data_IF_384687056872
#
_entry.id   IF_384687056872
#
_cell.length_a   1.000
_cell.length_b   1.000
_cell.length_c   1.000
_cell.angle_alpha   90.00
_cell.angle_beta   90.00
_cell.angle_gamma   90.00
#
_symmetry.space_group_name_H-M   'P 1'
#
loop_
_entity.id
_entity.type
_entity.pdbx_description
1 polymer ?
#
# COMPACT_ATOMS: atom_id res chain seq x y z
N UNK A 1 -6.13 -9.39 -46.88
CA UNK A 1 -5.14 -10.10 -46.16
C UNK A 1 -4.17 -9.31 -45.64
N UNK A 2 -3.81 -8.02 -46.21
CA UNK A 2 -3.20 -6.79 -45.65
C UNK A 2 -3.44 -5.93 -44.21
N UNK A 3 -4.88 -6.35 -44.65
CA UNK A 3 -5.91 -4.96 -43.90
C UNK A 3 -6.14 -6.13 -42.83
N UNK A 4 -6.66 -7.33 -42.56
CA UNK A 4 -6.56 -8.09 -41.68
C UNK A 4 -5.36 -8.58 -40.91
N UNK A 5 -4.32 -8.60 -41.07
CA UNK A 5 -3.04 -8.74 -40.23
C UNK A 5 -2.70 -7.30 -39.38
N UNK A 6 -3.33 -5.63 -40.05
CA UNK A 6 -3.46 -5.16 -39.08
C UNK A 6 -3.89 -5.10 -38.05
N UNK A 7 -5.23 -5.58 -38.26
CA UNK A 7 -6.33 -4.94 -37.62
C UNK A 7 -5.84 -6.32 -36.42
N UNK A 8 -5.59 -7.60 -36.20
CA UNK A 8 -4.74 -8.47 -35.62
C UNK A 8 -3.42 -7.81 -34.78
N UNK A 9 -2.69 -6.78 -35.13
CA UNK A 9 -1.67 -6.28 -34.97
C UNK A 9 -2.42 -4.93 -33.51
N UNK A 10 -3.30 -4.57 -34.04
CA UNK A 10 -3.98 -3.91 -33.20
C UNK A 10 -4.61 -4.29 -32.04
N UNK A 11 -5.00 -5.45 -31.78
CA UNK A 11 -5.62 -6.49 -30.86
C UNK A 11 -4.82 -6.90 -30.01
N UNK A 12 -3.32 -7.38 -30.53
CA UNK A 12 -2.35 -7.72 -29.78
C UNK A 12 -1.62 -5.80 -28.80
N UNK A 13 -1.93 -5.28 -29.27
CA UNK A 13 -1.47 -4.03 -28.63
C UNK A 13 -2.26 -3.39 -26.99
N UNK A 14 -3.52 -4.06 -27.18
CA UNK A 14 -4.38 -3.55 -26.14
C UNK A 14 -4.11 -4.59 -24.70
N UNK A 15 -3.43 -5.64 -24.79
CA UNK A 15 -2.56 -6.75 -23.87
C UNK A 15 -1.71 -5.88 -22.97
N UNK A 16 -1.66 -4.46 -22.93
CA UNK A 16 -0.42 -3.63 -22.46
C UNK A 16 -1.10 -4.49 -21.02
N UNK A 17 -0.34 -4.83 -20.65
CA UNK A 17 -0.22 -5.54 -18.94
C UNK A 17 -0.62 -4.26 -17.98
N UNK A 18 -1.62 -3.92 -17.64
CA UNK A 18 -1.42 -3.18 -16.56
C UNK A 18 -1.27 -4.35 -15.29
N UNK A 19 0.03 -3.80 -15.20
CA UNK A 19 0.53 -4.83 -13.80
C UNK A 19 0.17 -4.06 -12.88
N UNK A 20 -1.09 -4.29 -12.38
CA UNK A 20 -1.95 -4.16 -10.97
C UNK A 20 -1.11 -4.52 -10.15
N UNK A 21 -0.63 -3.65 -9.10
CA UNK A 21 0.51 -4.06 -7.98
C UNK A 21 -0.53 -5.10 -7.30
N UNK A 22 0.41 -6.22 -6.73
CA UNK A 22 -0.55 -7.16 -6.09
C UNK A 22 -1.22 -6.32 -4.91
N UNK A 23 -0.58 -5.91 -4.04
CA UNK A 23 -1.25 -4.62 -3.09
C UNK A 23 -2.72 -4.35 -3.51
N UNK A 24 -2.61 -3.93 -4.43
CA UNK A 24 -4.08 -3.36 -5.10
C UNK A 24 -4.82 -4.65 -5.08
N UNK A 25 -4.87 -5.18 -5.78
CA UNK A 25 -5.54 -6.47 -5.90
C UNK A 25 -5.86 -7.13 -5.03
N UNK A 26 -4.66 -6.96 -3.64
CA UNK A 26 -5.68 -7.27 -2.36
C UNK A 26 -6.40 -6.54 -1.38
N UNK A 27 -6.06 -5.20 -1.59
CA UNK A 27 -6.99 -4.36 -1.40
C UNK A 27 -8.45 -4.22 -2.05
N UNK A 28 -8.68 -4.29 -3.57
CA UNK A 28 -9.92 -4.28 -3.93
C UNK A 28 -10.57 -5.91 -4.05
N UNK A 29 -9.80 -7.00 -3.30
CA UNK A 29 -11.05 -7.51 -3.03
C UNK A 29 -11.54 -7.87 -2.36
N UNK A 30 -10.81 -7.31 -0.57
CA UNK A 30 -11.25 -7.21 0.20
C UNK A 30 -11.85 -6.04 1.16
N UNK A 31 -11.67 -4.89 0.25
CA UNK A 31 -12.04 -3.25 0.90
C UNK A 31 -13.78 -3.25 1.06
N UNK A 32 -14.65 -4.74 0.24
CA UNK A 32 -16.05 -4.42 0.17
C UNK A 32 -16.82 -5.47 1.24
N UNK A 33 -15.30 -6.33 2.07
CA UNK A 33 -16.21 -7.56 2.76
C UNK A 33 -16.89 -7.59 4.12
N UNK A 34 -17.94 -8.11 4.28
CA UNK A 34 -17.91 -7.55 5.57
C UNK A 34 -17.26 -8.06 7.00
N UNK A 35 -17.17 -6.58 8.02
CA UNK A 35 -16.49 -6.69 9.24
C UNK A 35 -14.95 -6.23 8.67
N UNK A 36 -15.24 -5.45 7.53
CA UNK A 36 -13.59 -4.80 7.17
C UNK A 36 -14.06 -3.39 6.97
N UNK A 37 -13.28 -2.41 7.51
CA UNK A 37 -13.10 -1.10 7.41
C UNK A 37 -11.88 -0.72 6.06
N UNK A 38 -12.63 -0.31 5.25
CA UNK A 38 -11.46 -0.09 4.01
C UNK A 38 -11.14 1.50 3.79
N UNK A 39 -10.08 2.34 3.92
CA UNK A 39 -9.92 3.53 3.33
C UNK A 39 -8.67 3.80 2.75
N UNK A 40 -9.53 4.59 1.48
CA UNK A 40 -8.08 4.61 0.45
C UNK A 40 -8.10 6.28 0.13
N UNK A 41 -6.95 6.90 0.14
CA UNK A 41 -6.75 8.14 -0.09
C UNK A 41 -5.47 8.14 -1.17
N UNK A 42 -6.18 9.18 -2.50
CA UNK A 42 -5.84 8.79 -3.47
C UNK A 42 -5.07 10.51 -3.81
N UNK A 43 -3.62 10.43 -4.89
CA UNK A 43 -3.08 11.57 -5.14
C UNK A 43 -3.92 12.90 -5.22
N UNK A 44 -4.58 13.21 -5.92
CA UNK A 44 -6.18 14.29 -5.27
C UNK A 44 -5.96 14.61 -3.92
N UNK A 45 -6.21 13.69 -3.31
CA UNK A 45 -6.25 14.71 -1.88
C UNK A 45 -5.03 14.95 -1.40
N UNK A 46 -4.15 14.22 -1.19
CA UNK A 46 -2.73 14.86 -1.40
C UNK A 46 -2.20 16.03 -1.89
N UNK A 47 -2.26 16.36 -3.31
CA UNK A 47 -2.77 17.73 -3.99
C UNK A 47 -3.14 18.41 -3.46
N UNK A 48 -4.80 18.35 -3.18
CA UNK A 48 -5.39 19.18 -1.63
C UNK A 48 -4.51 19.87 -0.72
N UNK A 49 -4.30 18.61 -0.02
CA UNK A 49 -3.91 19.29 1.20
C UNK A 49 -2.71 19.69 1.01
N UNK A 50 -1.08 20.00 0.17
CA UNK A 50 -0.51 20.41 -0.44
C UNK A 50 -1.06 21.83 -0.44
N UNK A 51 -1.90 22.36 -0.77
CA UNK A 51 -2.47 23.41 -1.76
C UNK A 51 -3.29 23.96 -0.13
N UNK A 52 -3.46 23.18 0.51
CA UNK A 52 -4.30 23.85 1.02
C UNK A 52 -3.64 24.41 2.30
N UNK A 53 -3.38 25.74 2.99
CA UNK A 53 -2.40 26.46 4.10
C UNK A 53 -3.15 25.90 4.83
N UNK A 54 -2.60 24.71 5.62
CA UNK A 54 -3.21 24.16 7.20
C UNK A 54 -2.02 24.22 7.75
N UNK A 55 -1.98 25.42 9.02
CA UNK A 55 -1.44 25.73 9.59
C UNK A 55 -0.94 25.09 11.10
N UNK A 56 -1.35 23.87 10.18
CA UNK A 56 -0.13 22.97 11.66
C UNK A 56 0.45 22.12 11.38
N UNK A 57 1.15 22.33 12.71
CA UNK A 57 2.94 21.67 12.47
C UNK A 57 3.31 20.11 11.77
N UNK A 58 1.76 19.41 12.27
CA UNK A 58 1.78 18.09 12.03
C UNK A 58 1.80 18.23 10.30
N UNK A 59 1.04 18.84 9.73
CA UNK A 59 0.88 18.67 7.96
C UNK A 59 2.30 19.07 7.46
N UNK A 60 3.16 19.97 8.03
CA UNK A 60 4.19 20.48 7.70
C UNK A 60 5.15 19.08 7.22
N UNK A 61 5.23 18.03 8.64
CA UNK A 61 5.89 16.89 8.89
C UNK A 61 5.61 16.55 7.60
N UNK A 62 4.58 15.96 7.08
CA UNK A 62 4.15 14.45 6.17
C UNK A 62 4.16 15.36 4.88
N UNK A 63 4.33 16.61 4.71
CA UNK A 63 4.30 17.30 3.49
C UNK A 63 5.31 16.73 2.25
N UNK A 64 6.58 16.33 2.63
CA UNK A 64 7.53 15.38 1.84
C UNK A 64 7.02 14.66 1.33
N UNK A 65 6.53 13.68 1.99
CA UNK A 65 5.50 12.59 1.55
C UNK A 65 4.62 13.03 0.75
N UNK A 66 3.69 13.22 0.54
CA UNK A 66 2.68 13.77 -0.17
C UNK A 66 2.88 14.39 -1.48
N UNK A 67 4.16 14.36 -2.14
CA UNK A 67 4.52 14.62 -3.19
C UNK A 67 5.05 13.02 -3.68
N UNK A 68 5.35 12.72 -2.99
CA UNK A 68 6.11 10.77 -3.41
C UNK A 68 5.24 9.94 -3.41
N UNK A 69 4.14 9.69 -2.67
CA UNK A 69 3.23 8.98 -2.54
C UNK A 69 2.01 9.04 -3.37
N UNK A 70 1.42 8.18 -4.25
CA UNK A 70 0.59 8.40 -5.15
C UNK A 70 -0.80 7.91 -4.30
N UNK A 71 -0.67 6.68 -3.26
CA UNK A 71 -1.96 6.42 -2.65
C UNK A 71 -1.45 5.78 -1.23
N UNK A 72 -2.50 6.01 -0.02
CA UNK A 72 -2.35 5.28 1.19
C UNK A 72 -3.71 4.52 1.29
N UNK A 73 -3.64 3.44 1.48
CA UNK A 73 -4.96 2.36 1.66
C UNK A 73 -4.59 1.41 2.54
N UNK A 74 -5.66 1.53 3.08
CA UNK A 74 -6.24 0.38 4.59
C UNK A 74 -7.35 0.01 4.57
N UNK A 75 -6.76 -1.10 5.54
CA UNK A 75 -7.73 -2.38 5.32
C UNK A 75 -7.78 -2.67 6.86
N UNK A 76 -9.00 -2.43 7.26
CA UNK A 76 -9.31 -2.59 9.33
C UNK A 76 -9.95 -3.78 9.65
N UNK A 77 -9.75 -5.30 10.13
CA UNK A 77 -10.20 -6.52 10.21
C UNK A 77 -10.89 -6.27 11.61
N UNK A 78 -11.39 -5.76 12.18
CA UNK A 78 -12.32 -5.79 13.45
C UNK A 78 -12.98 -7.13 14.40
N UNK A 79 -13.85 -7.18 13.04
CA UNK A 79 -14.79 -8.77 13.46
C UNK A 79 -15.06 -9.50 12.08
N UNK A 80 -14.11 -9.55 10.87
CA UNK A 80 -14.57 -10.29 9.97
C UNK A 80 -14.18 -11.52 10.10
N UNK A 81 -14.23 -12.28 11.39
CA UNK A 81 -13.78 -13.91 11.45
C UNK A 81 -12.36 -13.94 11.31
N UNK A 82 -11.98 -15.18 11.86
CA UNK A 82 -10.53 -15.82 11.45
C UNK A 82 -10.18 -15.78 10.59
N UNK A 83 -11.09 -16.65 9.72
CA UNK A 83 -11.05 -17.16 8.16
C UNK A 83 -10.56 -15.99 7.28
N UNK A 84 -11.65 -14.88 7.24
CA UNK A 84 -10.77 -13.79 6.49
C UNK A 84 -9.75 -13.19 7.19
N UNK A 85 -8.75 -13.52 8.32
CA UNK A 85 -8.25 -12.58 8.70
C UNK A 85 -6.69 -13.32 8.42
N UNK A 86 -6.88 -14.77 8.51
CA UNK A 86 -5.53 -15.51 8.27
C UNK A 86 -5.24 -16.00 6.84
N UNK A 87 -6.90 -15.70 5.88
CA UNK A 87 -6.43 -15.54 4.36
C UNK A 87 -5.77 -14.60 3.68
N UNK A 88 -5.95 -13.10 4.27
CA UNK A 88 -5.48 -11.75 3.74
C UNK A 88 -3.94 -12.07 4.42
N UNK A 89 -3.62 -12.21 5.69
CA UNK A 89 -2.46 -12.54 6.60
C UNK A 89 -1.43 -13.56 5.52
N UNK A 90 -2.60 -14.77 4.85
CA UNK A 90 -1.36 -15.91 3.72
C UNK A 90 -1.30 -14.98 2.57
N UNK A 91 -1.79 -14.71 2.15
CA UNK A 91 -2.03 -13.58 0.60
C UNK A 91 -0.90 -12.64 0.77
N UNK A 92 -0.61 -11.53 2.20
CA UNK A 92 0.39 -11.03 2.47
C UNK A 92 1.69 -11.85 2.59
N UNK A 93 1.45 -12.97 3.39
CA UNK A 93 3.07 -13.77 3.40
C UNK A 93 3.51 -14.31 2.23
N UNK A 94 2.63 -14.53 1.36
CA UNK A 94 2.73 -14.83 -0.02
C UNK A 94 3.31 -13.81 -1.21
N UNK A 95 3.70 -12.72 -1.13
CA UNK A 95 4.00 -11.73 -1.79
C UNK A 95 5.75 -11.98 -1.57
N UNK A 96 6.26 -11.89 -3.10
CA UNK A 96 7.71 -11.47 -2.54
C UNK A 96 8.46 -10.31 -2.04
N UNK A 97 7.96 -9.97 -0.97
CA UNK A 97 8.39 -8.54 -0.85
C UNK A 97 10.16 -8.49 0.63
N UNK A 98 10.25 -8.06 0.18
CA UNK A 98 11.54 -7.77 0.93
C UNK A 98 10.62 -7.25 2.66
N UNK A 99 11.59 -8.41 3.37
CA UNK A 99 11.46 -7.93 4.97
C UNK A 99 12.43 -6.69 5.78
N UNK A 100 11.99 -5.34 5.89
CA UNK A 100 12.82 -4.43 6.38
C UNK A 100 12.46 -4.46 8.09
N UNK A 101 11.13 -4.89 8.42
CA UNK A 101 11.48 -4.83 10.15
C UNK A 101 10.40 -6.15 10.59
N UNK A 102 10.91 -6.63 11.68
CA UNK A 102 9.33 -7.98 12.25
C UNK A 102 9.49 -7.49 13.72
N UNK A 103 8.89 -6.98 13.82
CA UNK A 103 8.33 -7.37 15.72
C UNK A 103 6.87 -8.25 15.89
N UNK A 104 7.82 -9.21 17.09
CA UNK A 104 6.66 -10.27 17.27
C UNK A 104 6.64 -9.96 18.88
N UNK A 105 5.62 -9.80 19.13
CA UNK A 105 5.81 -9.61 20.68
C UNK A 105 4.29 -10.69 21.41
N UNK A 106 4.29 -10.77 22.49
CA UNK A 106 3.19 -12.24 23.21
C UNK A 106 1.56 -11.39 22.64
N UNK A 107 1.04 -12.43 21.21
CA UNK A 107 -0.36 -11.94 20.49
C UNK A 107 -0.16 -10.82 19.36
N UNK A 108 1.08 -10.59 19.34
CA UNK A 108 1.21 -8.98 18.33
C UNK A 108 2.23 -9.47 17.29
N UNK A 109 1.79 -9.42 16.03
CA UNK A 109 3.17 -9.57 15.24
C UNK A 109 3.11 -8.01 14.14
N UNK A 110 4.09 -7.62 14.17
CA UNK A 110 3.89 -6.45 13.02
C UNK A 110 5.20 -6.72 11.73
N UNK A 111 5.14 -6.56 10.87
CA UNK A 111 5.62 -6.39 9.52
C UNK A 111 6.07 -5.26 8.74
N UNK A 112 6.83 -4.56 8.69
CA UNK A 112 7.22 -3.62 7.29
C UNK A 112 7.68 -4.20 6.33
N UNK A 113 7.28 -4.19 5.29
CA UNK A 113 7.46 -4.73 4.15
C UNK A 113 8.17 -4.06 2.73
N UNK A 114 8.81 -3.92 1.89
CA UNK A 114 8.69 -3.32 0.58
C UNK A 114 8.92 -4.12 -0.73
N UNK A 115 8.07 -3.66 -1.25
CA UNK A 115 7.86 -4.53 -2.84
C UNK A 115 9.30 -4.32 -3.73
N UNK A 116 10.16 -3.69 -3.33
CA UNK A 116 11.47 -3.88 -3.90
C UNK A 116 12.49 -2.44 -3.38
N UNK A 117 13.43 -2.98 -2.86
CA UNK A 117 14.74 -2.20 -2.88
C UNK A 117 15.50 -1.77 -3.48
N UNK A 118 16.09 -0.58 -4.13
CA UNK A 118 16.88 -0.23 -4.90
C UNK A 118 17.49 0.72 -4.38
N UNK A 119 18.87 0.32 -4.15
CA UNK A 119 20.03 1.63 -3.29
C UNK A 119 19.60 1.85 -1.93
N UNK A 120 18.94 3.75 -2.29
CA UNK A 120 18.27 3.84 -1.23
C UNK A 120 16.73 4.18 -1.10
N UNK A 121 16.09 3.51 -2.44
CA UNK A 121 14.85 3.83 -2.64
C UNK A 121 14.23 2.42 -2.01
N UNK A 122 12.21 2.81 -1.93
CA UNK A 122 11.76 2.02 -1.08
C UNK A 122 10.44 1.90 -1.83
N UNK A 123 10.33 1.05 -2.74
CA UNK A 123 8.84 0.95 -3.58
C UNK A 123 7.93 0.34 -2.51
N UNK A 124 6.84 0.77 -2.59
CA UNK A 124 5.17 0.05 -2.40
C UNK A 124 5.62 -0.28 -1.07
N UNK A 125 5.21 0.20 0.26
CA UNK A 125 5.54 -0.17 1.66
C UNK A 125 3.85 -0.79 1.71
N UNK A 126 4.73 -2.08 2.54
CA UNK A 126 3.13 -2.54 3.42
C UNK A 126 3.76 -2.63 4.99
N UNK A 127 2.95 -2.01 5.62
CA UNK A 127 2.87 -2.53 7.08
C UNK A 127 1.74 -3.63 7.38
N UNK A 128 2.46 -4.53 7.71
CA UNK A 128 0.65 -5.41 8.42
C UNK A 128 1.39 -5.48 9.92
N UNK A 129 0.02 -5.04 10.77
CA UNK A 129 -0.29 -5.27 11.91
C UNK A 129 -1.26 -6.68 12.21
N UNK A 130 -1.16 -7.89 12.56
CA UNK A 130 -1.57 -8.76 13.08
C UNK A 130 -1.98 -8.87 14.71
N UNK A 131 -2.74 -8.67 15.20
CA UNK A 131 -2.55 -8.76 17.09
C UNK A 131 -4.23 -9.42 17.28
N UNK A 132 -4.38 -9.73 18.74
CA UNK A 132 -5.57 -10.81 19.12
C UNK A 132 -7.02 -10.12 19.10
N UNK A 133 -8.05 -10.31 17.47
CA UNK A 133 -9.00 -9.69 17.52
C UNK A 133 -9.33 -8.64 16.54
N UNK A 134 -7.72 -8.48 15.82
CA UNK A 134 -7.66 -7.03 15.18
C UNK A 134 -6.32 -7.42 14.27
N UNK A 135 -6.75 -7.17 12.87
CA UNK A 135 -5.64 -6.59 11.59
C UNK A 135 -5.90 -5.91 10.85
N UNK A 136 -4.47 -5.41 10.58
CA UNK A 136 -4.56 -4.00 9.91
C UNK A 136 -3.57 -4.26 9.08
N UNK A 137 -3.97 -3.85 7.65
CA UNK A 137 -2.95 -3.93 6.72
C UNK A 137 -3.05 -2.26 5.95
N UNK A 138 -1.86 -1.76 6.00
CA UNK A 138 -1.87 -0.20 5.19
C UNK A 138 -0.22 -0.52 4.01
N UNK A 139 -1.26 0.31 2.99
CA UNK A 139 -0.24 0.11 2.21
C UNK A 139 0.12 1.32 1.48
N UNK A 140 1.26 1.70 1.40
CA UNK A 140 1.67 2.65 0.77
C UNK A 140 2.36 2.62 -0.55
N UNK A 141 1.55 2.94 -1.69
CA UNK A 141 2.13 3.19 -3.13
C UNK A 141 2.49 4.10 -3.34
N UNK A 142 4.12 4.61 -3.82
CA UNK A 142 4.71 5.43 -3.92
C UNK A 142 6.41 4.74 -3.84
N UNK A 143 7.03 5.83 -4.01
CA UNK A 143 9.02 5.33 -3.68
C UNK A 143 9.29 6.65 -3.21
N UNK A 144 9.70 6.06 -1.69
CA UNK A 144 10.41 6.64 -0.87
C UNK A 144 12.30 6.17 -0.59
N UNK A 145 12.83 7.35 0.10
CA UNK A 145 14.37 7.21 0.24
C UNK A 145 14.11 6.40 1.85
N UNK A 146 15.17 6.00 2.12
CA UNK A 146 15.32 5.36 3.48
C UNK A 146 15.15 7.43 4.26
N UNK A 147 15.58 8.42 4.08
CA UNK A 147 16.07 9.80 4.66
C UNK A 147 14.18 10.38 4.41
N UNK A 148 13.23 9.94 3.96
CA UNK A 148 11.84 10.04 3.81
C UNK A 148 11.27 9.54 4.82
N UNK A 149 11.56 8.16 5.53
CA UNK A 149 11.17 7.94 6.52
C UNK A 149 12.02 8.01 7.97
N UNK A 150 13.14 8.13 8.02
CA UNK A 150 13.47 8.65 8.95
C UNK A 150 13.16 10.37 9.39
N UNK A 151 12.50 10.72 8.68
CA UNK A 151 12.24 12.40 8.69
C UNK A 151 10.25 12.31 9.66
N UNK A 152 9.73 10.80 9.18
CA UNK A 152 8.79 10.47 10.06
C UNK A 152 8.95 9.90 11.71
N UNK A 153 9.90 9.41 11.44
CA UNK A 153 10.19 8.80 12.85
C UNK A 153 11.41 9.75 14.02
N UNK A 154 11.93 10.44 13.23
CA UNK A 154 13.29 11.69 14.18
C UNK A 154 12.39 12.72 14.35
N UNK A 155 10.86 12.94 14.22
CA UNK A 155 10.35 14.05 14.55
C UNK A 155 9.85 13.96 15.89
N UNK A 156 10.84 13.87 16.78
CA UNK A 156 10.57 14.25 18.41
C UNK A 156 10.55 16.08 18.90
#
# INVERSE_FOLDING_TARGET
MKTFMLIISLFAATIANAQINKLDQIFEQYKEQKGVTSIKIGKPMFKMLNKMNIGEADIETVRPLLSKVNSIKMLVFEDAGSAIQNEVASAISNLKYEELLVVNSEGNKIKFLAESVDGDFLDNLLLSINSEGETIFMILDGSLKYDDINALVNNN
#
